data_IF_472659801966
#
_entry.id   IF_472659801966
#
_cell.length_a   1.000
_cell.length_b   1.000
_cell.length_c   1.000
_cell.angle_alpha   90.00
_cell.angle_beta   90.00
_cell.angle_gamma   90.00
#
_symmetry.space_group_name_H-M   'P 1'
#
loop_
_entity.id
_entity.type
_entity.pdbx_description
1 polymer ?
#
# COMPACT_ATOMS: atom_id res chain seq x y z
N UNK A 1 -15.68 1.85 -4.35
CA UNK A 1 -16.01 0.58 -5.22
C UNK A 1 -16.01 -0.69 -4.58
N UNK A 2 -16.52 -1.62 -4.95
CA UNK A 2 -16.75 -2.83 -4.43
C UNK A 2 -15.15 -3.68 -4.97
N UNK A 3 -14.81 -4.91 -4.16
CA UNK A 3 -14.02 -5.73 -4.59
C UNK A 3 -14.21 -6.56 -5.81
N UNK A 4 -15.62 -7.22 -6.20
CA UNK A 4 -15.47 -7.52 -7.29
C UNK A 4 -15.10 -6.63 -8.46
N UNK A 5 -15.34 -5.85 -9.52
CA UNK A 5 -15.25 -4.93 -9.88
C UNK A 5 -13.67 -4.43 -9.88
N UNK A 6 -12.95 -3.98 -8.54
CA UNK A 6 -11.61 -3.78 -8.45
C UNK A 6 -10.56 -4.90 -9.19
N UNK A 7 -10.80 -6.27 -8.61
CA UNK A 7 -10.09 -7.65 -9.45
C UNK A 7 -10.27 -7.39 -10.77
N UNK A 8 -11.91 -7.45 -11.04
CA UNK A 8 -11.88 -6.87 -13.01
C UNK A 8 -10.93 -5.91 -13.31
N UNK A 9 -10.86 -5.02 -12.53
CA UNK A 9 -10.33 -3.75 -13.27
C UNK A 9 -8.72 -3.36 -13.67
N UNK A 10 -8.02 -4.66 -12.51
CA UNK A 10 -6.45 -4.83 -12.24
C UNK A 10 -6.28 -5.98 -13.16
N UNK A 11 -7.30 -6.80 -13.54
CA UNK A 11 -7.08 -8.08 -14.42
C UNK A 11 -7.26 -7.54 -16.31
N UNK A 12 -7.86 -6.65 -15.85
CA UNK A 12 -7.97 -5.58 -17.27
C UNK A 12 -7.23 -5.01 -17.56
N UNK A 13 -6.05 -4.22 -16.74
CA UNK A 13 -4.83 -3.94 -16.88
C UNK A 13 -5.03 -2.43 -16.96
N UNK A 14 -6.76 -2.17 -16.34
CA UNK A 14 -6.72 -0.61 -16.26
C UNK A 14 -6.60 -0.16 -14.83
N UNK A 15 -6.09 0.75 -15.09
CA UNK A 15 -5.94 1.87 -13.54
C UNK A 15 -6.79 2.12 -12.63
N UNK A 16 -6.83 2.19 -11.56
CA UNK A 16 -7.64 2.52 -10.97
C UNK A 16 -7.17 4.47 -10.55
N UNK A 17 -8.51 4.97 -10.15
CA UNK A 17 -8.25 6.63 -10.20
C UNK A 17 -8.07 6.35 -8.59
N UNK A 18 -7.53 7.66 -7.64
CA UNK A 18 -7.49 7.68 -6.47
C UNK A 18 -8.45 7.35 -5.53
N UNK A 19 -9.84 7.87 -5.61
CA UNK A 19 -11.15 7.62 -5.07
C UNK A 19 -11.38 6.07 -5.05
N UNK A 20 -11.00 5.37 -6.27
CA UNK A 20 -11.84 3.92 -6.60
C UNK A 20 -10.19 2.95 -5.48
N UNK A 21 -9.22 3.45 -5.52
CA UNK A 21 -8.20 2.33 -4.69
C UNK A 21 -8.09 3.29 -3.24
N UNK A 22 -8.52 4.41 -3.10
CA UNK A 22 -8.93 4.81 -1.28
C UNK A 22 -10.40 3.44 -0.75
N UNK A 23 -11.59 3.70 -2.02
CA UNK A 23 -12.78 2.61 -1.32
C UNK A 23 -12.03 1.14 -1.32
N UNK A 24 -10.95 0.70 -2.27
CA UNK A 24 -10.42 -0.66 -2.11
C UNK A 24 -10.06 -0.79 -0.14
N UNK A 25 -8.45 -0.04 -0.48
CA UNK A 25 -8.22 0.19 0.38
C UNK A 25 -8.61 0.26 2.19
N UNK A 26 -9.73 0.97 1.80
CA UNK A 26 -10.72 0.98 3.26
C UNK A 26 -11.31 -0.15 3.32
N UNK A 27 -11.55 -1.16 2.59
CA UNK A 27 -12.72 -2.38 2.67
C UNK A 27 -11.54 -3.50 3.17
N UNK A 28 -10.52 -3.09 2.53
CA UNK A 28 -9.24 -4.24 3.29
C UNK A 28 -8.68 -4.06 4.39
N UNK A 29 -8.44 -2.62 4.61
CA UNK A 29 -8.13 -2.48 5.92
C UNK A 29 -9.07 -2.10 6.93
N UNK A 30 -10.00 -2.63 6.67
CA UNK A 30 -11.46 -2.57 7.77
C UNK A 30 -11.31 -4.01 8.19
N UNK A 31 -10.79 -4.98 7.30
CA UNK A 31 -11.54 -6.49 7.37
C UNK A 31 -12.72 -6.70 6.45
N UNK A 32 -13.54 -6.13 5.78
CA UNK A 32 -14.46 -6.32 5.27
C UNK A 32 -14.51 -7.22 3.76
N UNK A 33 -13.11 -7.50 3.54
CA UNK A 33 -12.74 -8.10 2.23
C UNK A 33 -12.27 -9.63 2.52
N UNK A 34 -12.41 -10.42 2.13
CA UNK A 34 -12.58 -11.59 2.47
C UNK A 34 -10.60 -12.10 1.40
N UNK A 35 -9.93 -12.82 2.65
CA UNK A 35 -8.81 -13.46 1.31
C UNK A 35 -8.51 -13.78 0.50
N UNK A 36 -9.33 -14.32 -0.06
CA UNK A 36 -9.19 -14.45 -2.09
C UNK A 36 -9.73 -13.26 -2.47
N UNK A 37 -10.27 -12.37 -1.93
CA UNK A 37 -10.70 -10.94 -2.84
C UNK A 37 -8.85 -10.43 -2.53
N UNK A 38 -8.60 -9.91 -1.38
CA UNK A 38 -7.44 -9.51 -1.30
C UNK A 38 -5.87 -9.96 -2.01
N UNK A 39 -5.73 -11.31 -2.02
CA UNK A 39 -5.16 -12.53 -2.81
C UNK A 39 -5.30 -11.89 -4.48
N UNK A 40 -6.53 -12.10 -4.97
CA UNK A 40 -6.64 -11.73 -5.99
C UNK A 40 -6.40 -10.40 -6.79
N UNK A 41 -6.55 -9.68 -5.78
CA UNK A 41 -6.53 -8.21 -6.09
C UNK A 41 -4.78 -7.61 -5.97
N UNK A 42 -4.37 -8.36 -5.34
CA UNK A 42 -2.85 -7.93 -5.44
C UNK A 42 -1.89 -8.61 -6.85
N UNK A 43 -2.30 -10.02 -6.53
CA UNK A 43 -1.58 -10.16 -7.77
C UNK A 43 -2.29 -9.79 -9.23
N UNK A 44 -3.01 -8.93 -9.25
CA UNK A 44 -3.55 -8.52 -10.51
C UNK A 44 -2.90 -7.55 -10.08
N UNK A 45 -3.26 -6.27 -9.49
CA UNK A 45 -1.89 -4.84 -9.70
C UNK A 45 -0.85 -5.09 -9.83
N UNK A 46 0.04 -6.58 -9.43
CA UNK A 46 1.11 -6.51 -9.53
C UNK A 46 1.68 -7.03 -11.36
N UNK A 47 0.26 -7.53 -11.65
CA UNK A 47 0.56 -8.10 -12.54
C UNK A 47 0.42 -7.18 -13.91
N UNK A 48 -0.48 -5.67 -13.36
CA UNK A 48 -0.67 -4.41 -14.57
C UNK A 48 0.69 -3.60 -13.98
N UNK A 49 0.98 -3.55 -13.02
CA UNK A 49 1.97 -2.85 -12.15
C UNK A 49 1.48 -1.66 -11.51
N UNK A 50 1.96 -1.21 -10.37
CA UNK A 50 1.42 -0.49 -9.87
C UNK A 50 1.55 1.24 -10.25
N UNK A 51 0.08 1.86 -10.56
CA UNK A 51 0.83 3.06 -10.76
C UNK A 51 0.91 4.28 -9.45
N UNK A 52 1.11 5.62 -9.67
CA UNK A 52 1.63 6.72 -8.73
C UNK A 52 0.91 6.78 -7.94
N UNK A 53 -0.62 7.39 -8.23
CA UNK A 53 -1.58 7.29 -7.97
C UNK A 53 -2.42 5.94 -7.35
N UNK A 54 -2.42 4.92 -7.31
CA UNK A 54 -2.63 3.60 -6.82
C UNK A 54 -2.05 3.82 -6.09
N UNK A 55 -0.68 3.83 -5.51
CA UNK A 55 0.40 4.12 -4.26
C UNK A 55 0.14 5.04 -3.21
N UNK A 56 -0.26 5.95 -4.18
CA UNK A 56 -0.45 7.16 -3.07
C UNK A 56 -1.92 7.23 -2.28
N UNK A 57 -2.69 6.55 -3.12
CA UNK A 57 -3.98 6.24 -2.07
C UNK A 57 -3.90 5.18 -1.19
N UNK A 58 -3.08 3.97 -1.80
CA UNK A 58 -2.97 3.14 -1.03
C UNK A 58 -2.10 3.69 0.52
N UNK A 59 -0.82 4.18 0.28
CA UNK A 59 -0.53 5.10 1.49
C UNK A 59 -1.37 5.89 2.43
N UNK A 60 -2.38 7.30 1.73
CA UNK A 60 -3.19 7.66 2.83
C UNK A 60 -3.90 6.95 3.43
N UNK A 61 -4.70 5.67 3.25
CA UNK A 61 -5.65 5.15 3.89
C UNK A 61 -4.87 4.29 4.76
N UNK A 62 -3.57 4.11 4.67
CA UNK A 62 -2.91 2.91 5.56
C UNK A 62 -2.05 4.07 6.78
N UNK A 63 -2.47 5.51 6.32
CA UNK A 63 -1.76 6.29 7.36
C UNK A 63 -2.46 6.89 7.91
N UNK A 64 -4.10 7.36 7.54
CA UNK A 64 -5.19 7.50 8.24
C UNK A 64 -5.64 6.30 9.02
N UNK A 65 -5.65 5.09 8.98
CA UNK A 65 -6.03 4.20 10.15
C UNK A 65 -4.56 3.63 11.17
N UNK A 66 -3.55 4.44 10.64
CA UNK A 66 -2.43 3.89 11.68
C UNK A 66 -2.33 4.79 12.88
N UNK A 67 -2.17 4.16 13.85
CA UNK A 67 -1.86 5.20 15.39
C UNK A 67 -0.71 6.41 14.96
N UNK A 68 -1.34 7.35 15.50
CA UNK A 68 -0.74 8.28 15.32
C UNK A 68 0.46 8.65 16.53
N UNK A 69 1.82 8.96 16.08
CA UNK A 69 2.89 9.40 17.41
C UNK A 69 3.34 10.87 17.13
N UNK A 70 3.16 11.40 18.34
CA UNK A 70 3.11 12.97 17.56
C UNK A 70 4.25 13.75 18.44
N UNK A 71 5.43 13.95 17.35
CA UNK A 71 6.79 13.93 17.58
C UNK A 71 6.93 15.21 17.78
N UNK A 72 7.75 16.44 18.06
CA UNK A 72 8.32 17.88 17.75
C UNK A 72 9.43 17.93 17.84
N UNK A 73 9.86 18.91 17.27
CA UNK A 73 11.91 18.62 16.96
C UNK A 73 12.33 19.59 15.39
N UNK A 74 13.57 19.81 15.12
CA UNK A 74 13.85 20.54 13.93
C UNK A 74 14.60 19.93 13.11
N UNK A 75 14.68 18.65 13.96
CA UNK A 75 15.69 17.57 12.50
C UNK A 75 14.94 16.44 12.25
N UNK A 76 13.78 16.22 12.61
CA UNK A 76 13.44 14.89 12.88
C UNK A 76 13.51 14.32 11.38
N UNK A 77 13.78 12.84 11.16
CA UNK A 77 14.18 12.28 10.03
C UNK A 77 13.61 10.59 10.25
N UNK A 78 13.01 10.09 9.00
CA UNK A 78 13.09 8.43 9.12
C UNK A 78 14.15 8.14 8.82
N UNK A 79 14.75 6.90 8.53
CA UNK A 79 15.70 6.16 7.51
C UNK A 79 14.64 4.67 8.09
N UNK A 80 14.03 4.39 6.46
CA UNK A 80 13.38 3.30 6.08
C UNK A 80 13.76 2.66 4.61
N UNK A 81 13.32 1.15 4.55
CA UNK A 81 13.51 0.88 3.49
C UNK A 81 12.37 -0.31 3.05
N UNK A 82 12.46 -0.51 1.75
CA UNK A 82 11.31 -1.50 1.49
C UNK A 82 11.89 -3.17 1.73
N UNK A 83 13.66 -2.82 1.55
CA UNK A 83 14.21 -4.02 1.26
C UNK A 83 13.98 -5.27 -0.46
N UNK A 84 14.10 -6.13 0.10
CA UNK A 84 13.81 -7.26 -1.57
C UNK A 84 14.60 -7.21 -2.50
N UNK A 85 16.29 -6.46 -2.41
CA UNK A 85 17.05 -6.84 -3.22
C UNK A 85 17.56 -8.11 -2.65
N UNK A 86 17.17 -9.10 -1.83
CA UNK A 86 18.69 -10.14 -1.96
C UNK A 86 19.72 -10.21 -1.20
N UNK A 87 20.07 -9.00 -1.20
CA UNK A 87 21.51 -8.39 -1.08
C UNK A 87 22.08 -8.81 0.23
N UNK A 88 21.15 -9.31 1.30
CA UNK A 88 21.90 -9.82 2.43
C UNK A 88 22.88 -9.22 3.24
N UNK A 89 22.49 -7.76 3.05
CA UNK A 89 23.33 -7.21 3.90
C UNK A 89 22.82 -7.08 5.31
N UNK A 90 23.47 -6.70 6.42
CA UNK A 90 23.37 -6.45 7.78
C UNK A 90 22.58 -5.54 7.77
N UNK A 91 21.83 -4.97 9.34
CA UNK A 91 20.66 -4.29 9.04
C UNK A 91 21.55 -2.52 9.33
N UNK A 92 21.69 -2.24 8.22
CA UNK A 92 22.49 -0.88 7.82
C UNK A 92 21.49 0.53 8.26
N UNK A 93 20.50 0.35 8.12
CA UNK A 93 19.15 1.26 8.48
C UNK A 93 19.53 1.53 10.06
N UNK A 94 19.33 0.65 10.81
CA UNK A 94 19.38 0.30 12.21
C UNK A 94 20.72 0.71 12.85
N UNK A 95 21.58 0.55 12.02
CA UNK A 95 23.20 0.99 12.71
C UNK A 95 23.58 2.63 11.91
N UNK A 96 22.90 3.20 10.89
CA UNK A 96 22.61 4.98 10.76
C UNK A 96 21.81 5.57 11.59
N UNK A 97 20.94 4.98 12.61
CA UNK A 97 19.84 5.90 13.41
C UNK A 97 20.55 5.91 14.84
#
# INVERSE_FOLDING_TARGET
MDMPAAIRAVTERRDLTQEEMQSVMNTIMTGEATPAQIGGFLVGLRMKGETIDEITAAAQVMRELATKVNISGEHIVDIVGTGGDGSGTFNISTASC
#
